data_IF_471412723683
#
_entry.id   IF_471412723683
#
_cell.length_a   1.000
_cell.length_b   1.000
_cell.length_c   1.000
_cell.angle_alpha   90.00
_cell.angle_beta   90.00
_cell.angle_gamma   90.00
#
_symmetry.space_group_name_H-M   'P 1'
#
loop_
_entity.id
_entity.type
_entity.pdbx_description
1 polymer ?
2 non-polymer ?
#
# COMPACT_ATOMS: atom_id res chain seq x y z
N UNK A 8 2.76 15.01 31.98
CA UNK A 8 2.94 14.89 30.53
C UNK A 8 2.74 13.44 30.09
N UNK A 9 2.26 13.26 28.86
CA UNK A 9 2.05 11.95 28.25
C UNK A 9 3.30 11.49 27.49
N UNK A 10 3.36 10.18 27.20
CA UNK A 10 4.46 9.59 26.44
C UNK A 10 3.90 8.41 25.63
N UNK A 11 3.68 8.63 24.32
CA UNK A 11 3.00 7.69 23.43
C UNK A 11 3.91 7.32 22.26
N UNK A 12 4.13 6.03 22.05
CA UNK A 12 5.04 5.56 20.98
C UNK A 12 4.30 4.82 19.86
N UNK A 13 4.63 5.16 18.62
CA UNK A 13 4.07 4.47 17.43
C UNK A 13 5.25 3.94 16.63
N UNK A 14 5.30 2.62 16.42
CA UNK A 14 6.46 1.99 15.75
C UNK A 14 6.03 1.28 14.48
N UNK A 15 6.89 1.31 13.46
CA UNK A 15 6.73 0.61 12.21
C UNK A 15 8.00 -0.13 11.85
N UNK A 16 7.97 -0.79 10.68
CA UNK A 16 9.13 -1.52 10.19
C UNK A 16 9.48 -1.05 8.79
N UNK A 17 10.77 -1.08 8.46
CA UNK A 17 11.25 -0.82 7.12
C UNK A 17 11.87 -2.12 6.59
N UNK A 18 11.47 -2.51 5.38
CA UNK A 18 11.93 -3.73 4.74
C UNK A 18 12.50 -3.41 3.37
N UNK A 19 13.37 -4.30 2.88
CA UNK A 19 13.85 -4.23 1.49
C UNK A 19 12.90 -5.06 0.65
N UNK A 20 12.08 -4.40 -0.17
CA UNK A 20 11.20 -5.12 -1.07
C UNK A 20 12.07 -5.83 -2.11
N UNK A 21 12.45 -7.06 -1.78
CA UNK A 21 13.38 -7.79 -2.63
C UNK A 21 12.77 -8.14 -3.98
N UNK A 22 11.45 -8.31 -4.02
CA UNK A 22 10.74 -8.71 -5.23
C UNK A 22 10.10 -7.54 -5.95
N UNK A 23 10.34 -6.31 -5.47
CA UNK A 23 9.78 -5.10 -6.08
C UNK A 23 8.25 -5.19 -6.18
N UNK A 24 7.61 -5.72 -5.15
CA UNK A 24 6.18 -6.00 -5.19
C UNK A 24 5.33 -4.88 -4.58
N UNK A 25 5.94 -3.85 -4.01
CA UNK A 25 5.24 -2.79 -3.28
C UNK A 25 4.47 -3.33 -2.07
N UNK A 26 4.74 -4.57 -1.66
CA UNK A 26 4.31 -5.09 -0.37
C UNK A 26 5.37 -6.07 0.11
N UNK A 27 5.21 -6.53 1.34
CA UNK A 27 6.24 -7.29 2.03
C UNK A 27 5.94 -8.78 1.86
N UNK A 28 6.97 -9.57 1.52
CA UNK A 28 6.79 -10.97 1.17
C UNK A 28 7.70 -11.84 2.02
N UNK A 29 7.64 -13.15 1.76
CA UNK A 29 8.45 -14.15 2.49
C UNK A 29 9.94 -13.93 2.24
N UNK A 30 10.30 -13.28 1.12
CA UNK A 30 11.70 -13.04 0.81
C UNK A 30 12.07 -11.56 0.90
N UNK A 31 11.29 -10.75 1.60
CA UNK A 31 11.68 -9.40 1.97
C UNK A 31 12.68 -9.44 3.12
N UNK A 32 13.50 -8.40 3.22
CA UNK A 32 14.56 -8.33 4.24
C UNK A 32 14.50 -6.96 4.89
N UNK A 33 14.46 -6.93 6.22
CA UNK A 33 14.34 -5.64 6.87
C UNK A 33 15.66 -4.88 6.80
N UNK A 34 15.56 -3.56 6.85
CA UNK A 34 16.71 -2.66 6.82
C UNK A 34 16.88 -2.06 8.21
N UNK A 35 17.91 -2.46 8.96
CA UNK A 35 18.28 -1.71 10.16
C UNK A 35 19.06 -0.46 9.79
N UNK A 36 18.77 0.63 10.50
CA UNK A 36 19.38 1.91 10.18
C UNK A 36 18.72 2.67 9.05
N UNK A 37 17.47 2.37 8.73
CA UNK A 37 16.77 3.15 7.72
C UNK A 37 16.26 4.44 8.35
N UNK A 38 15.85 5.37 7.49
CA UNK A 38 15.40 6.69 7.91
C UNK A 38 13.93 6.91 7.59
N UNK A 39 13.21 7.47 8.57
CA UNK A 39 11.76 7.62 8.52
C UNK A 39 11.42 9.02 9.02
N UNK A 40 10.57 9.75 8.26
CA UNK A 40 10.15 11.09 8.62
C UNK A 40 8.66 11.10 8.89
N UNK A 41 8.29 11.50 10.10
CA UNK A 41 6.90 11.65 10.51
C UNK A 41 6.53 13.13 10.50
N UNK A 42 5.29 13.44 10.11
CA UNK A 42 4.85 14.84 10.12
C UNK A 42 3.35 14.93 10.35
N UNK A 43 2.95 15.62 11.41
CA UNK A 43 1.53 15.81 11.72
C UNK A 43 1.07 17.20 11.30
N UNK A 44 -0.25 17.34 11.13
CA UNK A 44 -0.84 18.58 10.66
C UNK A 44 -2.12 18.87 11.41
N UNK A 45 -2.35 20.18 11.62
CA UNK A 45 -3.62 20.74 12.09
C UNK A 45 -4.81 20.03 11.50
N UNK A 46 -4.84 19.90 10.17
CA UNK A 46 -5.84 19.15 9.47
C UNK A 46 -5.30 18.73 8.12
N UNK A 47 -6.21 18.32 7.24
CA UNK A 47 -5.81 17.94 5.89
C UNK A 47 -5.04 19.07 5.20
N UNK A 48 -5.38 20.33 5.49
CA UNK A 48 -4.73 21.49 4.90
C UNK A 48 -4.28 22.51 5.93
N UNK A 49 -4.27 22.18 7.22
CA UNK A 49 -3.79 23.07 8.24
C UNK A 49 -2.27 23.13 8.29
N UNK A 50 -1.78 23.73 9.39
CA UNK A 50 -0.32 23.89 9.61
C UNK A 50 0.19 22.68 10.40
N UNK A 51 1.47 22.33 10.21
CA UNK A 51 2.06 21.19 10.89
C UNK A 51 2.20 21.46 12.38
N UNK A 52 1.89 20.47 13.19
CA UNK A 52 2.11 20.60 14.62
C UNK A 52 3.57 20.32 14.98
N UNK A 53 4.21 19.41 14.26
CA UNK A 53 5.63 19.12 14.44
C UNK A 53 6.08 18.20 13.31
N UNK A 54 7.35 17.80 13.38
CA UNK A 54 7.91 16.82 12.46
C UNK A 54 9.14 16.20 13.13
N UNK A 55 9.16 14.86 13.22
CA UNK A 55 10.29 14.18 13.88
C UNK A 55 10.85 13.11 12.94
N UNK A 56 12.07 12.67 13.22
CA UNK A 56 12.78 11.68 12.40
C UNK A 56 13.27 10.57 13.32
N UNK A 57 12.98 9.33 12.95
CA UNK A 57 13.48 8.18 13.66
C UNK A 57 14.17 7.24 12.71
N UNK A 58 15.02 6.40 13.27
CA UNK A 58 15.73 5.39 12.50
C UNK A 58 15.43 4.02 13.09
N UNK A 59 15.70 3.00 12.27
CA UNK A 59 15.28 1.64 12.57
C UNK A 59 16.42 0.89 13.24
N UNK A 60 16.11 0.19 14.34
CA UNK A 60 17.08 -0.68 14.97
C UNK A 60 17.00 -2.08 14.34
N UNK A 61 17.09 -3.13 15.15
CA UNK A 61 16.98 -4.48 14.62
C UNK A 61 15.59 -4.72 14.03
N UNK A 62 15.55 -5.63 13.05
CA UNK A 62 14.32 -6.03 12.31
C UNK A 62 13.69 -4.80 11.65
N UNK A 63 14.51 -3.78 11.33
CA UNK A 63 14.00 -2.60 10.66
C UNK A 63 12.99 -1.84 11.48
N UNK A 64 12.92 -2.09 12.78
CA UNK A 64 11.90 -1.49 13.64
C UNK A 64 12.36 -0.12 14.14
N UNK A 65 11.49 0.87 13.99
CA UNK A 65 11.74 2.23 14.48
C UNK A 65 10.68 2.62 15.49
N UNK A 66 11.07 3.36 16.53
CA UNK A 66 10.16 3.80 17.59
C UNK A 66 10.09 5.32 17.57
N UNK A 67 8.88 5.86 17.47
CA UNK A 67 8.65 7.29 17.42
C UNK A 67 8.06 7.76 18.74
N UNK A 68 8.55 8.91 19.22
CA UNK A 68 8.13 9.47 20.50
C UNK A 68 7.11 10.58 20.29
N UNK A 69 6.03 10.52 21.05
CA UNK A 69 5.03 11.59 21.06
C UNK A 69 5.00 12.13 22.49
N UNK A 70 5.81 13.15 22.74
CA UNK A 70 5.94 13.69 24.08
C UNK A 70 4.72 14.46 24.56
N UNK A 71 3.72 14.69 23.70
CA UNK A 71 2.72 15.67 24.05
C UNK A 71 1.39 15.00 24.38
N UNK A 72 0.30 15.70 24.10
CA UNK A 72 -1.02 15.10 23.92
C UNK A 72 -1.58 15.64 22.61
N UNK A 73 -1.92 14.72 21.69
CA UNK A 73 -2.46 15.09 20.39
C UNK A 73 -3.74 14.34 20.09
N UNK A 74 -4.73 15.05 19.53
CA UNK A 74 -5.98 14.43 19.13
C UNK A 74 -6.40 14.90 17.75
N UNK A 75 -6.71 13.92 16.88
CA UNK A 75 -7.28 14.14 15.54
C UNK A 75 -6.38 15.00 14.67
N UNK A 76 -5.10 14.65 14.66
CA UNK A 76 -4.08 15.34 13.88
C UNK A 76 -3.76 14.51 12.65
N UNK A 77 -3.47 15.18 11.53
CA UNK A 77 -3.29 14.53 10.24
C UNK A 77 -1.81 14.28 10.02
N UNK A 78 -1.38 13.05 10.28
CA UNK A 78 0.02 12.64 10.25
C UNK A 78 0.25 11.67 9.09
N UNK A 79 1.49 11.62 8.61
CA UNK A 79 1.87 10.58 7.66
C UNK A 79 3.38 10.34 7.77
N UNK A 80 3.77 9.08 7.61
CA UNK A 80 5.16 8.66 7.73
C UNK A 80 5.70 8.46 6.34
N UNK A 81 6.90 8.99 6.09
CA UNK A 81 7.49 8.92 4.76
C UNK A 81 8.90 8.34 4.88
N UNK A 82 9.35 7.69 3.80
CA UNK A 82 10.71 7.19 3.73
C UNK A 82 11.69 8.33 3.58
N UNK A 83 12.92 8.12 4.09
CA UNK A 83 13.94 9.17 4.12
C UNK A 83 15.31 8.69 3.66
N UNK A 84 15.85 7.65 4.29
CA UNK A 84 17.18 7.16 3.93
C UNK A 84 17.25 5.65 4.12
N UNK A 85 18.13 5.01 3.33
CA UNK A 85 18.44 3.60 3.50
C UNK A 85 19.90 3.42 3.86
N UNK A 86 20.17 2.41 4.68
CA UNK A 86 21.52 2.03 5.05
C UNK A 86 22.10 1.00 4.12
N UNK A 87 21.41 0.70 3.02
CA UNK A 87 21.82 -0.36 2.12
C UNK A 87 21.54 0.15 0.71
N UNK A 88 22.62 0.49 0.01
CA UNK A 88 22.55 1.09 -1.36
C UNK A 88 22.12 0.03 -2.38
N UNK A 89 21.93 -1.21 -1.92
CA UNK A 89 21.52 -2.29 -2.85
C UNK A 89 19.99 -2.22 -2.85
N UNK A 90 19.47 -1.46 -1.88
CA UNK A 90 18.02 -1.27 -1.69
C UNK A 90 17.77 0.16 -1.18
N UNK A 91 17.94 1.14 -2.07
CA UNK A 91 17.78 2.55 -1.70
C UNK A 91 16.68 3.27 -2.48
N UNK A 92 16.12 2.66 -3.53
CA UNK A 92 15.14 3.34 -4.36
C UNK A 92 13.79 3.35 -3.66
N UNK A 93 13.23 4.54 -3.49
CA UNK A 93 11.87 4.64 -2.96
C UNK A 93 10.89 4.47 -4.12
N UNK A 94 9.96 3.51 -4.03
CA UNK A 94 9.03 3.27 -5.13
C UNK A 94 8.06 4.44 -5.32
N UNK A 95 7.67 4.65 -6.58
CA UNK A 95 6.73 5.70 -6.97
C UNK A 95 5.44 5.04 -7.45
N UNK A 96 4.31 5.61 -7.05
CA UNK A 96 3.01 5.18 -7.55
C UNK A 96 2.56 6.11 -8.67
N UNK A 97 3.22 5.98 -9.80
CA UNK A 97 2.96 6.86 -10.91
C UNK A 97 3.51 8.25 -10.69
N UNK A 98 2.97 8.99 -9.71
CA UNK A 98 3.42 10.37 -9.53
C UNK A 98 3.46 10.85 -8.08
N UNK A 99 3.23 9.99 -7.08
CA UNK A 99 3.35 10.39 -5.68
C UNK A 99 4.29 9.41 -4.99
N UNK A 100 5.06 9.92 -4.00
CA UNK A 100 5.90 9.09 -3.14
C UNK A 100 5.03 8.48 -2.03
N UNK A 101 5.21 7.19 -1.72
CA UNK A 101 4.27 6.54 -0.82
C UNK A 101 4.40 7.10 0.59
N UNK A 102 3.36 6.85 1.39
CA UNK A 102 3.33 7.38 2.75
C UNK A 102 2.27 6.61 3.53
N UNK A 103 2.37 6.69 4.85
CA UNK A 103 1.47 6.01 5.77
C UNK A 103 0.60 7.07 6.45
N UNK A 104 -0.55 7.35 5.85
CA UNK A 104 -1.45 8.34 6.41
C UNK A 104 -2.25 7.74 7.56
N UNK A 105 -2.34 8.49 8.66
CA UNK A 105 -3.15 8.09 9.80
C UNK A 105 -3.50 9.34 10.60
N UNK A 106 -4.51 9.19 11.45
CA UNK A 106 -4.95 10.27 12.32
C UNK A 106 -4.53 9.95 13.75
N UNK A 107 -3.93 10.93 14.41
CA UNK A 107 -3.29 10.74 15.70
C UNK A 107 -4.26 11.14 16.82
N UNK A 108 -4.53 10.19 17.72
CA UNK A 108 -5.25 10.45 18.97
C UNK A 108 -4.50 9.67 20.07
N UNK A 109 -3.52 10.34 20.67
CA UNK A 109 -2.59 9.69 21.61
C UNK A 109 -3.32 9.15 22.83
N UNK A 110 -2.77 8.07 23.38
CA UNK A 110 -3.11 7.59 24.72
C UNK A 110 -1.81 7.31 25.46
N UNK A 111 -1.76 7.65 26.74
CA UNK A 111 -0.50 7.64 27.47
C UNK A 111 0.06 6.24 27.60
N UNK A 112 1.39 6.16 27.55
CA UNK A 112 2.11 4.95 27.93
C UNK A 112 1.74 3.69 27.17
N UNK A 113 1.64 3.77 25.85
CA UNK A 113 1.36 2.58 25.08
C UNK A 113 1.91 2.73 23.67
N UNK A 114 1.80 1.65 22.90
CA UNK A 114 2.45 1.49 21.61
C UNK A 114 1.44 0.99 20.58
N UNK A 115 1.40 1.67 19.43
CA UNK A 115 0.58 1.25 18.29
C UNK A 115 1.51 0.91 17.13
N UNK A 116 1.22 -0.18 16.43
CA UNK A 116 2.04 -0.63 15.30
C UNK A 116 1.33 -0.33 13.98
N UNK A 117 2.05 0.33 13.07
CA UNK A 117 1.53 0.64 11.74
C UNK A 117 2.18 -0.26 10.69
N UNK A 118 1.77 -0.10 9.44
CA UNK A 118 2.15 -0.94 8.32
C UNK A 118 3.59 -0.65 7.85
N UNK A 119 4.26 -1.64 7.26
CA UNK A 119 5.66 -1.46 6.90
C UNK A 119 5.84 -0.58 5.67
N UNK A 120 7.05 -0.05 5.53
CA UNK A 120 7.47 0.68 4.33
C UNK A 120 8.63 -0.06 3.68
N UNK A 121 8.64 -0.09 2.35
CA UNK A 121 9.63 -0.86 1.60
C UNK A 121 10.50 -0.02 0.69
N UNK A 122 11.79 -0.34 0.66
CA UNK A 122 12.71 0.18 -0.35
C UNK A 122 12.79 -0.81 -1.49
N UNK A 123 12.98 -0.29 -2.70
CA UNK A 123 13.07 -1.14 -3.89
C UNK A 123 14.52 -1.58 -4.11
N UNK A 124 14.74 -2.89 -4.15
CA UNK A 124 16.00 -3.45 -4.64
C UNK A 124 15.96 -3.47 -6.17
N UNK A 125 17.05 -2.98 -6.78
CA UNK A 125 17.04 -2.68 -8.22
C UNK A 125 16.82 -3.93 -9.06
N UNK A 126 17.51 -5.02 -8.76
CA UNK A 126 17.28 -6.29 -9.42
C UNK A 126 16.45 -7.18 -8.52
N UNK A 127 15.28 -7.61 -8.99
CA UNK A 127 14.51 -8.62 -8.29
C UNK A 127 15.34 -9.90 -8.14
N UNK A 128 14.84 -10.80 -7.33
CA UNK A 128 15.65 -11.99 -7.08
C UNK A 128 15.06 -13.20 -7.78
N UNK A 129 15.89 -14.22 -8.05
CA UNK A 129 15.60 -15.15 -9.16
C UNK A 129 14.40 -16.07 -8.96
N UNK A 130 13.78 -16.16 -7.78
CA UNK A 130 12.54 -16.93 -7.65
C UNK A 130 11.40 -16.09 -7.06
N UNK A 131 11.47 -14.77 -7.15
CA UNK A 131 10.29 -13.94 -6.95
C UNK A 131 9.09 -14.34 -7.81
N UNK A 132 9.25 -14.81 -9.05
CA UNK A 132 8.07 -15.31 -9.77
C UNK A 132 7.37 -16.44 -9.03
N UNK A 133 8.10 -17.24 -8.25
CA UNK A 133 7.46 -18.35 -7.57
C UNK A 133 6.69 -17.90 -6.33
N UNK A 134 7.04 -16.77 -5.73
CA UNK A 134 6.27 -16.30 -4.58
C UNK A 134 4.92 -15.76 -5.02
N UNK A 135 4.88 -15.09 -6.18
CA UNK A 135 3.60 -14.59 -6.68
C UNK A 135 2.63 -15.73 -6.97
N UNK A 136 3.14 -16.86 -7.44
CA UNK A 136 2.27 -17.99 -7.72
C UNK A 136 1.85 -18.72 -6.45
N UNK A 137 2.70 -18.68 -5.41
CA UNK A 137 2.25 -19.13 -4.10
C UNK A 137 1.01 -18.35 -3.66
N UNK A 138 0.96 -17.07 -3.97
CA UNK A 138 -0.17 -16.22 -3.60
C UNK A 138 -1.29 -16.24 -4.65
N UNK A 139 -1.14 -17.02 -5.71
CA UNK A 139 -2.16 -17.09 -6.74
C UNK A 139 -2.41 -15.78 -7.46
N UNK A 140 -1.38 -14.94 -7.62
CA UNK A 140 -1.56 -13.62 -8.20
C UNK A 140 -0.65 -13.42 -9.42
N UNK A 141 -1.19 -12.72 -10.41
CA UNK A 141 -0.42 -12.37 -11.59
C UNK A 141 0.67 -11.37 -11.20
N UNK A 142 1.90 -11.58 -11.68
CA UNK A 142 3.01 -10.70 -11.28
C UNK A 142 2.78 -9.28 -11.74
N UNK A 143 2.82 -8.31 -10.83
CA UNK A 143 2.61 -6.91 -11.23
C UNK A 143 3.81 -6.32 -11.95
N UNK A 144 3.53 -5.44 -12.90
CA UNK A 144 4.51 -4.56 -13.51
C UNK A 144 4.10 -3.09 -13.39
N UNK A 145 2.97 -2.80 -12.75
CA UNK A 145 2.38 -1.46 -12.61
C UNK A 145 2.11 -0.78 -13.94
N UNK B 9 -2.41 -1.57 -30.06
CA UNK B 9 -2.61 -0.12 -30.03
C UNK B 9 -3.24 0.33 -28.70
N UNK B 10 -4.27 -0.36 -28.26
CA UNK B 10 -4.95 0.06 -27.04
C UNK B 10 -4.16 -0.39 -25.81
N UNK B 11 -4.60 0.06 -24.64
CA UNK B 11 -3.94 -0.26 -23.36
C UNK B 11 -4.76 -1.31 -22.63
N UNK B 12 -4.12 -2.43 -22.31
CA UNK B 12 -4.75 -3.48 -21.51
C UNK B 12 -4.19 -3.43 -20.11
N UNK B 13 -5.08 -3.24 -19.13
CA UNK B 13 -4.70 -3.19 -17.72
C UNK B 13 -5.39 -4.33 -17.00
N UNK B 14 -4.65 -5.02 -16.15
CA UNK B 14 -5.14 -6.16 -15.38
C UNK B 14 -4.94 -5.88 -13.90
N UNK B 15 -5.84 -6.42 -13.09
CA UNK B 15 -5.68 -6.34 -11.66
C UNK B 15 -6.60 -7.30 -10.95
N UNK B 16 -6.26 -7.56 -9.70
CA UNK B 16 -7.00 -8.50 -8.89
C UNK B 16 -7.58 -7.81 -7.65
N UNK B 17 -8.66 -8.40 -7.13
CA UNK B 17 -9.32 -7.94 -5.92
C UNK B 17 -9.37 -9.10 -4.94
N UNK B 18 -8.71 -8.95 -3.80
CA UNK B 18 -8.70 -9.96 -2.76
C UNK B 18 -9.48 -9.50 -1.54
N UNK B 19 -9.90 -10.48 -0.75
CA UNK B 19 -10.49 -10.24 0.55
C UNK B 19 -9.34 -10.21 1.57
N UNK B 20 -8.98 -9.03 2.07
CA UNK B 20 -7.88 -8.94 3.02
C UNK B 20 -8.20 -9.74 4.27
N UNK B 21 -7.83 -11.02 4.22
CA UNK B 21 -8.34 -12.03 5.14
C UNK B 21 -7.91 -11.72 6.57
N UNK B 22 -6.74 -11.08 6.71
CA UNK B 22 -6.10 -10.86 7.99
C UNK B 22 -6.06 -9.38 8.40
N UNK B 23 -6.67 -8.50 7.62
CA UNK B 23 -6.68 -7.06 7.87
C UNK B 23 -5.27 -6.51 7.88
N UNK B 24 -4.39 -7.09 7.07
CA UNK B 24 -3.01 -6.64 6.95
C UNK B 24 -2.82 -5.48 5.98
N UNK B 25 -3.87 -5.10 5.24
CA UNK B 25 -3.87 -4.26 4.05
C UNK B 25 -2.71 -4.56 3.11
N UNK B 26 -2.50 -5.85 2.87
CA UNK B 26 -1.75 -6.41 1.74
C UNK B 26 -2.14 -7.89 1.68
N UNK B 27 -1.48 -8.65 0.83
CA UNK B 27 -1.98 -9.96 0.41
C UNK B 27 -1.08 -11.05 0.94
N UNK B 28 -1.66 -12.03 1.62
CA UNK B 28 -0.93 -13.13 2.25
C UNK B 28 -1.29 -14.45 1.61
N UNK B 29 -0.68 -15.52 2.13
CA UNK B 29 -1.08 -16.86 1.74
C UNK B 29 -2.49 -17.21 2.22
N UNK B 30 -3.06 -16.46 3.17
CA UNK B 30 -4.43 -16.73 3.60
C UNK B 30 -5.47 -15.88 2.87
N UNK B 31 -5.03 -14.88 2.12
CA UNK B 31 -5.97 -14.01 1.42
C UNK B 31 -6.78 -14.82 0.41
N UNK B 32 -8.01 -14.38 0.18
CA UNK B 32 -8.90 -15.03 -0.76
C UNK B 32 -9.33 -14.01 -1.79
N UNK B 33 -9.70 -14.49 -2.98
CA UNK B 33 -10.03 -13.61 -4.09
C UNK B 33 -11.54 -13.46 -4.23
N UNK B 34 -11.93 -12.34 -4.81
CA UNK B 34 -13.35 -12.00 -4.93
C UNK B 34 -13.70 -11.82 -6.40
N UNK B 35 -14.52 -12.70 -6.98
CA UNK B 35 -15.13 -12.40 -8.27
C UNK B 35 -16.36 -11.53 -8.08
N UNK B 36 -16.73 -10.82 -9.14
CA UNK B 36 -17.88 -9.92 -9.08
C UNK B 36 -17.68 -8.70 -8.21
N UNK B 37 -16.46 -8.19 -8.09
CA UNK B 37 -16.16 -7.06 -7.24
C UNK B 37 -16.20 -5.76 -8.04
N UNK B 38 -16.55 -4.68 -7.37
CA UNK B 38 -16.70 -3.38 -8.03
C UNK B 38 -15.41 -2.58 -8.04
N UNK B 39 -15.04 -2.11 -9.22
CA UNK B 39 -13.79 -1.39 -9.41
C UNK B 39 -14.08 -0.19 -10.30
N UNK B 40 -13.57 0.98 -9.93
CA UNK B 40 -13.68 2.15 -10.76
C UNK B 40 -12.31 2.54 -11.29
N UNK B 41 -12.24 2.78 -12.60
CA UNK B 41 -11.09 3.38 -13.24
C UNK B 41 -11.42 4.82 -13.61
N UNK B 42 -10.58 5.76 -13.17
CA UNK B 42 -10.75 7.17 -13.49
C UNK B 42 -9.40 7.79 -13.83
N UNK B 43 -9.44 8.73 -14.79
CA UNK B 43 -8.28 9.42 -15.33
C UNK B 43 -8.52 10.93 -15.37
N UNK B 44 -7.43 11.70 -15.31
CA UNK B 44 -7.47 13.15 -15.38
C UNK B 44 -6.54 13.62 -16.49
N UNK B 45 -6.50 14.93 -16.66
CA UNK B 45 -5.69 15.56 -17.70
C UNK B 45 -4.82 16.64 -17.05
N UNK B 46 -3.75 17.01 -17.76
CA UNK B 46 -2.85 18.05 -17.29
C UNK B 46 -3.21 19.46 -17.75
N UNK B 47 -3.73 19.58 -18.98
CA UNK B 47 -4.08 20.90 -19.53
C UNK B 47 -5.19 21.59 -18.74
N UNK B 48 -6.03 20.81 -18.06
CA UNK B 48 -7.17 21.34 -17.32
C UNK B 48 -7.17 20.98 -15.84
N UNK B 49 -6.41 19.96 -15.42
CA UNK B 49 -6.55 19.38 -14.09
C UNK B 49 -7.85 18.65 -13.88
N UNK B 50 -8.66 18.51 -14.94
CA UNK B 50 -10.05 18.06 -14.93
C UNK B 50 -10.14 16.55 -15.14
N UNK B 51 -11.36 16.09 -15.41
CA UNK B 51 -11.64 14.71 -15.77
C UNK B 51 -11.30 14.48 -17.23
N UNK B 52 -11.23 13.23 -17.65
CA UNK B 52 -11.21 12.87 -19.07
C UNK B 52 -12.21 11.76 -19.39
N UNK B 53 -12.38 10.79 -18.51
CA UNK B 53 -13.36 9.72 -18.68
C UNK B 53 -13.39 8.88 -17.40
N UNK B 54 -14.33 7.94 -17.37
CA UNK B 54 -14.53 7.05 -16.24
C UNK B 54 -15.17 5.76 -16.75
N UNK B 55 -14.66 4.62 -16.28
CA UNK B 55 -15.23 3.33 -16.65
C UNK B 55 -15.28 2.44 -15.42
N UNK B 56 -16.36 1.66 -15.30
CA UNK B 56 -16.55 0.72 -14.20
C UNK B 56 -16.24 -0.68 -14.69
N UNK B 57 -15.42 -1.42 -13.94
CA UNK B 57 -15.09 -2.79 -14.32
C UNK B 57 -15.48 -3.77 -13.24
N UNK B 58 -15.70 -5.03 -13.59
CA UNK B 58 -16.05 -6.05 -12.62
C UNK B 58 -15.08 -7.22 -12.73
N UNK B 59 -14.78 -7.83 -11.58
CA UNK B 59 -13.82 -8.92 -11.53
C UNK B 59 -14.47 -10.24 -11.89
N UNK B 60 -13.71 -11.12 -12.54
CA UNK B 60 -14.23 -12.47 -12.90
C UNK B 60 -13.57 -13.49 -11.95
N UNK B 61 -13.14 -14.65 -12.47
CA UNK B 61 -12.45 -15.66 -11.68
C UNK B 61 -11.09 -15.12 -11.21
N UNK B 62 -10.66 -15.61 -10.04
CA UNK B 62 -9.41 -15.19 -9.41
C UNK B 62 -9.38 -13.69 -9.15
N UNK B 63 -10.56 -13.07 -9.06
CA UNK B 63 -10.63 -11.64 -8.78
C UNK B 63 -10.04 -10.75 -9.84
N UNK B 64 -9.81 -11.26 -11.05
CA UNK B 64 -9.16 -10.49 -12.10
C UNK B 64 -10.14 -9.50 -12.73
N UNK B 65 -9.77 -8.22 -12.74
CA UNK B 65 -10.48 -7.23 -13.53
C UNK B 65 -9.60 -6.82 -14.71
N UNK B 66 -10.25 -6.42 -15.80
CA UNK B 66 -9.60 -6.10 -17.06
C UNK B 66 -10.31 -4.91 -17.70
N UNK B 67 -9.52 -4.04 -18.33
CA UNK B 67 -10.10 -2.90 -19.04
C UNK B 67 -9.24 -2.55 -20.24
N UNK B 68 -9.90 -2.22 -21.34
CA UNK B 68 -9.25 -1.77 -22.56
C UNK B 68 -9.41 -0.26 -22.67
N UNK B 69 -8.28 0.42 -22.80
CA UNK B 69 -8.26 1.86 -22.96
C UNK B 69 -7.85 2.15 -24.39
N UNK B 70 -8.80 2.66 -25.18
CA UNK B 70 -8.51 3.33 -26.45
C UNK B 70 -7.42 4.38 -26.25
N UNK B 71 -6.76 4.75 -27.36
CA UNK B 71 -5.67 5.71 -27.21
C UNK B 71 -6.11 7.17 -27.35
N UNK B 72 -7.42 7.46 -27.41
CA UNK B 72 -7.85 8.86 -27.39
C UNK B 72 -7.58 9.48 -26.01
N UNK B 73 -7.60 8.66 -24.96
CA UNK B 73 -7.16 9.06 -23.61
C UNK B 73 -5.72 8.63 -23.36
N UNK B 74 -4.81 8.86 -24.30
CA UNK B 74 -3.46 8.34 -24.17
C UNK B 74 -2.62 9.14 -23.17
N UNK B 75 -1.83 8.40 -22.37
CA UNK B 75 -0.84 8.92 -21.41
C UNK B 75 -1.39 10.02 -20.52
N UNK B 76 -2.24 9.67 -19.55
CA UNK B 76 -2.85 10.61 -18.63
C UNK B 76 -2.82 10.04 -17.21
N UNK B 77 -2.89 10.92 -16.19
CA UNK B 77 -2.86 10.46 -14.79
C UNK B 77 -4.15 9.68 -14.50
N UNK B 78 -4.00 8.45 -13.96
CA UNK B 78 -5.10 7.49 -13.72
C UNK B 78 -4.98 6.82 -12.33
N UNK B 79 -6.10 6.77 -11.62
CA UNK B 79 -6.16 6.04 -10.35
C UNK B 79 -7.41 5.16 -10.28
N UNK B 80 -7.21 3.99 -9.68
CA UNK B 80 -8.24 2.97 -9.50
C UNK B 80 -8.77 3.04 -8.08
N UNK B 81 -10.04 2.69 -7.92
CA UNK B 81 -10.71 2.77 -6.64
C UNK B 81 -11.67 1.60 -6.52
N UNK B 82 -11.70 0.97 -5.35
CA UNK B 82 -12.67 -0.08 -5.09
C UNK B 82 -14.07 0.52 -5.04
N UNK B 83 -15.04 -0.23 -5.57
CA UNK B 83 -16.45 0.16 -5.58
C UNK B 83 -17.32 -0.81 -4.80
N UNK B 84 -17.38 -2.09 -5.19
CA UNK B 84 -18.34 -3.04 -4.63
C UNK B 84 -17.66 -4.39 -4.38
N UNK B 85 -18.22 -5.13 -3.44
CA UNK B 85 -17.75 -6.47 -3.09
C UNK B 85 -18.90 -7.46 -3.25
N UNK B 86 -18.59 -8.64 -3.76
CA UNK B 86 -19.61 -9.67 -3.89
C UNK B 86 -19.87 -10.41 -2.57
N UNK B 87 -19.36 -9.92 -1.43
CA UNK B 87 -19.13 -10.76 -0.25
C UNK B 87 -19.25 -9.93 1.02
N UNK B 88 -20.31 -10.16 1.82
CA UNK B 88 -20.63 -9.27 2.95
C UNK B 88 -19.69 -9.44 4.14
N UNK B 89 -19.09 -10.61 4.33
CA UNK B 89 -18.03 -10.68 5.34
C UNK B 89 -16.81 -9.86 4.94
N UNK B 90 -16.72 -9.44 3.66
CA UNK B 90 -15.60 -8.66 3.16
C UNK B 90 -16.12 -7.45 2.39
N UNK B 91 -16.91 -6.61 3.08
CA UNK B 91 -17.55 -5.48 2.42
C UNK B 91 -16.94 -4.13 2.80
N UNK B 92 -15.90 -4.12 3.64
CA UNK B 92 -15.29 -2.89 4.13
C UNK B 92 -14.10 -2.50 3.26
N UNK B 93 -14.04 -1.23 2.87
CA UNK B 93 -12.92 -0.69 2.11
C UNK B 93 -11.98 0.02 3.10
N UNK B 94 -10.74 -0.45 3.25
CA UNK B 94 -9.84 0.09 4.28
C UNK B 94 -9.36 1.50 3.93
N UNK B 95 -9.72 2.46 4.75
CA UNK B 95 -9.19 3.80 4.53
C UNK B 95 -7.83 3.91 5.20
N UNK B 96 -6.94 4.69 4.59
CA UNK B 96 -5.57 4.94 5.11
C UNK B 96 -5.55 6.32 5.77
N UNK B 97 -6.11 6.42 6.98
CA UNK B 97 -6.21 7.68 7.70
C UNK B 97 -7.46 8.45 7.34
N UNK B 98 -7.41 9.18 6.22
CA UNK B 98 -8.54 9.99 5.77
C UNK B 98 -8.77 9.93 4.26
N UNK B 99 -8.20 8.94 3.57
CA UNK B 99 -8.33 8.81 2.12
C UNK B 99 -8.72 7.38 1.76
N UNK B 100 -9.51 7.25 0.69
CA UNK B 100 -9.77 5.93 0.13
C UNK B 100 -8.50 5.39 -0.53
N UNK B 101 -8.22 4.09 -0.43
CA UNK B 101 -6.96 3.58 -0.96
C UNK B 101 -6.94 3.56 -2.49
N UNK B 102 -6.50 4.67 -3.10
CA UNK B 102 -6.37 4.69 -4.55
C UNK B 102 -5.14 3.89 -4.99
N UNK B 103 -5.02 3.71 -6.30
CA UNK B 103 -3.89 2.96 -6.87
C UNK B 103 -3.45 3.68 -8.14
N UNK B 104 -2.70 4.75 -7.95
CA UNK B 104 -2.32 5.65 -9.03
C UNK B 104 -1.31 5.01 -9.97
N UNK B 105 -1.44 5.35 -11.25
CA UNK B 105 -0.53 4.89 -12.30
C UNK B 105 -0.65 5.86 -13.48
N UNK B 106 0.25 5.75 -14.44
CA UNK B 106 0.21 6.57 -15.65
C UNK B 106 0.14 5.67 -16.88
N UNK B 107 -0.66 6.07 -17.86
CA UNK B 107 -1.12 5.23 -18.97
C UNK B 107 -0.07 5.15 -20.08
N UNK B 108 0.80 4.13 -20.01
CA UNK B 108 1.82 3.96 -21.04
C UNK B 108 2.27 2.50 -21.09
N UNK B 109 2.50 2.02 -22.32
CA UNK B 109 3.10 0.71 -22.54
C UNK B 109 3.86 0.77 -23.86
N UNK B 110 4.71 -0.24 -24.08
CA UNK B 110 5.41 -0.41 -25.34
C UNK B 110 5.30 -1.87 -25.77
N UNK B 111 5.13 -2.08 -27.09
CA UNK B 111 4.76 -3.37 -27.69
C UNK B 111 3.35 -3.80 -27.35
N UNK B 112 2.52 -2.88 -26.86
CA UNK B 112 1.13 -3.16 -26.50
C UNK B 112 0.92 -4.14 -25.37
N UNK B 113 2.02 -4.53 -24.70
CA UNK B 113 1.97 -5.57 -23.67
C UNK B 113 1.09 -5.14 -22.50
N UNK B 114 0.23 -6.06 -22.04
CA UNK B 114 -0.62 -5.74 -20.90
C UNK B 114 0.22 -5.28 -19.73
N UNK B 115 -0.34 -4.34 -18.96
CA UNK B 115 0.27 -3.90 -17.72
C UNK B 115 -0.60 -4.38 -16.56
N UNK B 116 -0.01 -5.20 -15.70
CA UNK B 116 -0.70 -5.73 -14.53
C UNK B 116 -0.46 -4.78 -13.36
N UNK B 117 -1.54 -4.40 -12.68
CA UNK B 117 -1.47 -3.45 -11.60
C UNK B 117 -1.45 -4.21 -10.28
N UNK B 118 -0.89 -3.56 -9.25
CA UNK B 118 -0.89 -4.14 -7.92
C UNK B 118 -2.32 -4.40 -7.48
N UNK B 119 -2.52 -5.32 -6.53
CA UNK B 119 -3.88 -5.68 -6.15
C UNK B 119 -4.48 -4.68 -5.15
N UNK B 120 -5.79 -4.80 -4.97
CA UNK B 120 -6.53 -4.03 -3.97
C UNK B 120 -7.43 -4.98 -3.21
N UNK B 121 -7.54 -4.76 -1.89
CA UNK B 121 -8.24 -5.69 -1.03
C UNK B 121 -9.34 -5.03 -0.21
N UNK B 122 -10.38 -5.82 0.03
CA UNK B 122 -11.45 -5.43 0.94
C UNK B 122 -11.17 -5.99 2.34
N UNK B 123 -11.48 -5.23 3.37
CA UNK B 123 -11.21 -5.68 4.73
C UNK B 123 -12.31 -6.58 5.25
N UNK B 124 -11.91 -7.65 5.94
CA UNK B 124 -12.85 -8.52 6.62
C UNK B 124 -13.11 -7.99 8.03
N UNK B 125 -14.31 -8.29 8.56
CA UNK B 125 -14.67 -7.77 9.87
C UNK B 125 -13.90 -8.46 10.98
N UNK B 126 -13.84 -9.79 10.95
CA UNK B 126 -13.13 -10.57 11.96
C UNK B 126 -11.87 -11.13 11.32
N UNK B 127 -10.71 -10.68 11.78
CA UNK B 127 -9.46 -11.22 11.29
C UNK B 127 -9.40 -12.72 11.61
N UNK B 128 -8.75 -13.48 10.72
CA UNK B 128 -8.63 -14.91 10.95
C UNK B 128 -7.79 -15.16 12.19
N UNK B 129 -7.96 -16.32 12.84
CA UNK B 129 -7.12 -16.64 14.00
C UNK B 129 -5.72 -17.16 13.62
N UNK B 130 -5.50 -17.58 12.37
CA UNK B 130 -4.20 -18.08 11.94
C UNK B 130 -3.30 -16.97 11.37
N UNK B 131 -3.64 -15.71 11.64
CA UNK B 131 -2.95 -14.54 11.09
C UNK B 131 -1.69 -14.24 11.87
N UNK B 132 -1.74 -14.19 13.21
CA UNK B 132 -0.49 -14.08 13.96
C UNK B 132 0.56 -15.08 13.51
N UNK B 133 0.13 -16.29 13.12
CA UNK B 133 1.04 -17.27 12.54
C UNK B 133 1.64 -16.76 11.23
N UNK B 134 0.89 -16.00 10.43
CA UNK B 134 1.40 -15.52 9.15
C UNK B 134 2.39 -14.36 9.35
N UNK B 135 2.00 -13.35 10.11
CA UNK B 135 2.90 -12.21 10.36
C UNK B 135 4.20 -12.73 10.97
N UNK B 136 4.10 -13.83 11.71
CA UNK B 136 5.29 -14.41 12.38
C UNK B 136 6.18 -15.08 11.33
N UNK B 137 5.60 -15.55 10.24
CA UNK B 137 6.40 -16.21 9.22
C UNK B 137 7.11 -15.18 8.35
N UNK B 138 6.46 -14.04 8.16
CA UNK B 138 7.11 -12.88 7.57
C UNK B 138 7.85 -12.06 8.60
N UNK B 139 7.83 -12.50 9.87
CA UNK B 139 8.65 -11.87 10.88
C UNK B 139 8.43 -10.37 11.02
N UNK B 140 7.18 -9.94 10.97
CA UNK B 140 6.87 -8.55 11.14
C UNK B 140 6.04 -8.35 12.41
N UNK B 141 6.10 -7.13 12.94
CA UNK B 141 5.24 -6.76 14.05
C UNK B 141 3.83 -6.52 13.52
N UNK B 142 2.82 -7.24 13.99
CA UNK B 142 1.47 -7.15 13.41
C UNK B 142 0.88 -5.75 13.57
N UNK B 143 0.45 -5.12 12.48
CA UNK B 143 -0.12 -3.78 12.59
C UNK B 143 -1.45 -3.80 13.33
N UNK B 144 -1.67 -2.79 14.18
CA UNK B 144 -2.86 -2.73 15.03
C UNK B 144 -3.39 -1.31 15.15
N UNK B 145 -3.12 -0.47 14.15
CA UNK B 145 -3.71 0.85 14.11
C UNK B 145 -5.10 0.73 13.52
X LIG C 1 -12.93 7.86 -24.45
#
# INVERSE_FOLDING_TARGET
EDVPQPPVSQFYIQGQVYCDTCRARFITELSEFIPGAGVRLQCKDGENGKITFTEVGYTRAEGLYSMLIERDHKNEFCEITLLSSSRKDCDEIPIEGWVKPSLKFMLNTVNGTTRTINPLGFFKKEALPKCPQVFNKLGMYPPNM
EDVPQPPVSQFYIQGQVYCDTCRARFITELSEFIPGAGVRLQCKDGENGKITFTEVGYTRAEGLYSMLIERDHKNEFCEITLLSSSRKDCDEIPIEGWVKPSLKFMLNTVNGTTRTINPLGFFKKEALPKCPQVFNKLGMYPPNM
NI NI
#
